data_IF_192955734565
#
_entry.id   IF_192955734565
#
_cell.length_a   1.000
_cell.length_b   1.000
_cell.length_c   1.000
_cell.angle_alpha   90.00
_cell.angle_beta   90.00
_cell.angle_gamma   90.00
#
_symmetry.space_group_name_H-M   'P 1'
#
loop_
_entity.id
_entity.type
_entity.pdbx_description
1 polymer ?
#
# COMPACT_ATOMS: atom_id res chain seq x y z
N UNK A 1 -3.88 -68.88 -17.72
CA UNK A 1 -5.26 -68.84 -18.90
C UNK A 1 -6.51 -67.95 -17.81
N UNK A 2 -6.27 -66.37 -19.12
CA UNK A 2 -7.10 -65.45 -18.54
C UNK A 2 -8.63 -65.92 -18.50
N UNK A 3 -9.43 -65.41 -17.62
CA UNK A 3 -10.86 -66.15 -18.02
C UNK A 3 -11.48 -65.83 -19.29
N UNK A 4 -12.36 -66.24 -19.82
CA UNK A 4 -13.65 -66.44 -21.11
C UNK A 4 -14.21 -64.39 -20.60
N UNK A 5 -14.81 -64.62 -19.51
CA UNK A 5 -15.39 -63.65 -19.09
C UNK A 5 -14.27 -62.09 -19.05
N UNK A 6 -13.16 -61.62 -18.74
CA UNK A 6 -12.03 -61.07 -18.41
C UNK A 6 -11.89 -60.88 -20.49
N UNK A 7 -11.36 -61.61 -21.02
CA UNK A 7 -11.65 -61.41 -22.49
C UNK A 7 -12.50 -60.97 -22.99
N UNK A 8 -13.96 -61.41 -22.73
CA UNK A 8 -15.12 -60.44 -23.06
C UNK A 8 -15.29 -59.08 -22.53
N UNK A 9 -15.04 -58.72 -21.48
CA UNK A 9 -15.00 -57.55 -20.40
C UNK A 9 -14.25 -56.89 -21.37
N UNK A 10 -12.60 -57.10 -21.95
CA UNK A 10 -11.96 -55.95 -22.93
C UNK A 10 -12.06 -55.95 -23.91
N UNK A 11 -12.85 -57.06 -24.46
CA UNK A 11 -13.78 -56.89 -25.89
C UNK A 11 -14.55 -55.55 -25.36
N UNK A 12 -15.69 -55.90 -25.15
CA UNK A 12 -16.66 -54.40 -24.24
C UNK A 12 -15.95 -53.15 -24.27
N UNK A 13 -14.91 -53.05 -23.24
CA UNK A 13 -13.99 -51.90 -23.32
C UNK A 13 -13.44 -51.21 -24.69
N UNK A 14 -13.00 -52.15 -25.57
CA UNK A 14 -11.95 -51.49 -26.39
C UNK A 14 -13.37 -51.07 -27.52
N UNK A 15 -14.53 -51.82 -27.64
CA UNK A 15 -15.58 -51.03 -28.16
C UNK A 15 -16.19 -49.74 -27.78
N UNK A 16 -16.00 -49.83 -26.96
CA UNK A 16 -17.02 -48.28 -25.85
C UNK A 16 -15.61 -47.35 -26.36
N UNK A 17 -14.51 -47.66 -26.09
CA UNK A 17 -13.96 -46.70 -26.62
C UNK A 17 -13.41 -46.34 -28.02
N UNK A 18 -13.89 -47.14 -29.03
CA UNK A 18 -14.03 -47.06 -30.19
C UNK A 18 -15.08 -46.28 -30.44
N UNK A 19 -16.03 -46.77 -29.85
CA UNK A 19 -17.41 -45.60 -29.94
C UNK A 19 -17.46 -44.00 -30.01
N UNK A 20 -16.44 -44.01 -28.38
CA UNK A 20 -16.23 -42.93 -28.18
C UNK A 20 -15.09 -41.68 -29.08
N UNK A 21 -14.28 -42.05 -29.35
CA UNK A 21 -13.12 -42.21 -30.69
C UNK A 21 -13.89 -41.98 -32.25
N UNK A 22 -15.06 -42.14 -32.35
CA UNK A 22 -16.03 -42.34 -33.52
C UNK A 22 -16.96 -41.01 -33.55
N UNK A 23 -17.27 -40.66 -32.44
CA UNK A 23 -18.54 -39.76 -32.10
C UNK A 23 -17.17 -38.23 -31.90
N UNK A 24 -16.44 -38.41 -31.54
CA UNK A 24 -15.08 -37.29 -31.63
C UNK A 24 -14.84 -37.11 -33.53
N UNK A 25 -14.56 -38.12 -34.00
CA UNK A 25 -14.01 -37.90 -35.28
C UNK A 25 -15.32 -37.31 -36.19
N UNK A 26 -16.24 -37.81 -35.70
CA UNK A 26 -17.82 -37.26 -36.42
C UNK A 26 -18.04 -35.61 -35.56
N UNK A 27 -17.42 -35.05 -35.41
CA UNK A 27 -17.76 -33.45 -34.71
C UNK A 27 -16.45 -32.68 -34.71
N UNK A 28 -15.80 -33.09 -36.26
CA UNK A 28 -15.03 -31.38 -36.71
C UNK A 28 -16.42 -31.56 -38.01
N UNK A 29 -16.53 -30.08 -38.01
CA UNK A 29 -17.07 -29.30 -39.47
C UNK A 29 -16.75 -29.57 -40.39
N UNK A 30 -16.74 -30.45 -41.72
CA UNK A 30 -15.97 -30.09 -42.62
C UNK A 30 -17.34 -29.65 -43.68
N UNK A 31 -17.48 -28.63 -43.90
CA UNK A 31 -18.79 -27.93 -45.01
C UNK A 31 -18.76 -28.84 -46.47
N UNK A 32 -19.91 -29.39 -47.12
CA UNK A 32 -20.88 -29.62 -47.88
C UNK A 32 -20.17 -30.44 -49.19
N UNK A 33 -21.07 -31.18 -49.37
CA UNK A 33 -20.88 -31.84 -50.89
C UNK A 33 -20.38 -32.58 -51.14
N UNK A 34 -20.90 -33.90 -51.85
CA UNK A 34 -20.84 -34.75 -53.06
C UNK A 34 -19.77 -34.64 -53.90
N UNK A 35 -19.32 -36.13 -54.83
CA UNK A 35 -18.63 -35.32 -55.73
C UNK A 35 -17.24 -35.70 -56.06
N UNK A 36 -17.28 -36.56 -57.19
CA UNK A 36 -15.54 -37.14 -57.50
C UNK A 36 -14.63 -36.37 -57.99
N UNK A 37 -13.79 -36.62 -59.05
CA UNK A 37 -12.75 -36.30 -59.60
C UNK A 37 -11.65 -35.12 -59.60
N UNK A 38 -10.35 -35.42 -60.11
CA UNK A 38 -8.95 -34.80 -60.80
C UNK A 38 -8.79 -33.68 -60.71
N UNK A 39 -7.65 -33.49 -60.44
CA UNK A 39 -6.52 -32.28 -60.15
C UNK A 39 -6.67 -31.96 -61.74
N UNK A 40 -6.54 -30.09 -62.08
CA UNK A 40 -6.15 -29.48 -62.83
C UNK A 40 -5.47 -28.33 -62.72
N UNK A 41 -4.76 -27.69 -63.12
CA UNK A 41 -3.63 -26.22 -62.68
C UNK A 41 -4.68 -25.28 -64.20
N UNK A 42 -4.22 -24.12 -63.73
CA UNK A 42 -3.97 -22.68 -65.11
C UNK A 42 -5.31 -22.10 -64.62
N UNK A 43 -4.57 -21.07 -64.20
CA UNK A 43 -4.63 -19.49 -64.97
C UNK A 43 -5.97 -18.47 -65.22
N UNK A 44 -5.63 -17.17 -65.60
CA UNK A 44 -6.39 -16.49 -65.62
C UNK A 44 -7.70 -15.58 -65.02
N UNK A 45 -7.85 -14.72 -64.72
CA UNK A 45 -7.37 -13.14 -65.48
C UNK A 45 -8.10 -11.81 -64.57
N UNK A 46 -7.25 -10.92 -64.76
CA UNK A 46 -7.57 -9.53 -64.79
C UNK A 46 -8.52 -8.81 -64.69
N UNK A 47 -9.08 -7.51 -63.40
CA UNK A 47 -9.75 -6.58 -64.29
C UNK A 47 -9.13 -5.57 -63.79
N UNK A 48 -9.27 -4.21 -64.28
CA UNK A 48 -9.16 -3.12 -63.59
C UNK A 48 -9.97 -1.76 -63.56
N UNK A 49 -10.07 -1.22 -62.36
CA UNK A 49 -10.95 0.26 -61.82
C UNK A 49 -10.19 0.70 -61.64
N UNK A 50 -10.65 2.49 -61.77
CA UNK A 50 -9.86 3.87 -61.46
C UNK A 50 -10.67 5.05 -60.60
N UNK A 51 -10.13 5.54 -60.07
CA UNK A 51 -8.70 6.31 -59.75
C UNK A 51 -9.17 7.26 -58.23
N UNK A 52 -7.57 7.49 -57.49
CA UNK A 52 -7.60 8.44 -56.43
C UNK A 52 -8.59 8.50 -55.06
N UNK A 53 -7.77 8.67 -54.36
CA UNK A 53 -6.72 9.95 -54.02
C UNK A 53 -5.58 9.43 -53.51
N UNK A 54 -4.68 9.59 -53.63
CA UNK A 54 -3.49 9.29 -53.18
C UNK A 54 -2.77 9.33 -51.50
N UNK A 55 -3.41 8.59 -51.12
CA UNK A 55 -2.13 8.20 -49.92
C UNK A 55 -0.80 7.80 -50.19
N UNK A 56 0.18 8.21 -49.82
CA UNK A 56 1.14 7.76 -50.27
C UNK A 56 1.26 6.53 -49.05
N UNK A 57 1.16 5.89 -49.11
CA UNK A 57 1.29 4.23 -48.52
C UNK A 57 2.45 3.53 -49.01
N UNK A 58 3.29 3.36 -48.56
CA UNK A 58 4.96 2.94 -49.37
C UNK A 58 3.99 1.37 -50.00
N UNK A 59 3.42 1.24 -51.23
CA UNK A 59 3.69 -0.18 -51.59
C UNK A 59 4.39 -0.70 -51.74
N UNK A 60 5.65 -0.78 -51.67
CA UNK A 60 6.76 -1.44 -51.84
C UNK A 60 6.34 -2.61 -51.29
N UNK A 61 6.39 -2.71 -49.89
CA UNK A 61 5.48 -3.86 -48.84
C UNK A 61 4.96 -5.02 -49.60
N UNK A 62 4.12 -4.67 -50.39
CA UNK A 62 3.39 -5.83 -50.98
C UNK A 62 4.09 -6.32 -52.34
N UNK A 63 5.67 -5.72 -52.72
CA UNK A 63 6.48 -5.74 -53.82
C UNK A 63 7.79 -6.69 -53.48
N UNK A 64 8.50 -5.91 -52.25
CA UNK A 64 9.60 -6.11 -51.84
C UNK A 64 8.93 -7.04 -50.37
N UNK A 65 8.97 -8.32 -50.49
CA UNK A 65 9.48 -9.14 -49.62
C UNK A 65 10.56 -9.02 -48.35
N UNK A 66 10.77 -8.22 -47.60
CA UNK A 66 11.65 -7.99 -46.89
C UNK A 66 12.25 -9.36 -45.86
N UNK A 67 12.81 -9.85 -46.83
CA UNK A 67 13.35 -11.77 -46.54
C UNK A 67 14.59 -11.16 -44.93
N UNK A 68 14.45 -11.47 -43.80
CA UNK A 68 15.19 -11.02 -42.55
C UNK A 68 15.73 -9.75 -42.27
N UNK A 69 15.08 -8.46 -43.06
CA UNK A 69 15.10 -7.40 -42.67
C UNK A 69 13.44 -6.97 -42.48
N UNK A 70 13.61 -6.17 -41.18
CA UNK A 70 12.40 -5.43 -41.34
C UNK A 70 12.06 -4.09 -41.07
N UNK A 71 11.27 -3.70 -41.68
CA UNK A 71 11.36 -1.81 -42.16
C UNK A 71 11.42 -1.09 -41.03
N UNK A 72 10.75 -1.84 -39.91
CA UNK A 72 9.83 -0.97 -38.66
C UNK A 72 11.25 -0.45 -38.20
N UNK A 73 12.01 -1.40 -37.62
CA UNK A 73 12.97 -1.19 -36.97
C UNK A 73 14.20 -1.07 -37.84
N UNK A 74 14.22 -0.83 -39.13
CA UNK A 74 15.06 -0.97 -40.18
C UNK A 74 16.48 -2.21 -40.02
N UNK A 75 16.32 -3.20 -39.39
CA UNK A 75 17.54 -4.20 -39.17
C UNK A 75 17.16 -5.66 -39.78
N UNK A 76 17.64 -6.21 -39.38
CA UNK A 76 18.11 -7.73 -39.14
C UNK A 76 16.91 -8.02 -38.57
N UNK A 77 15.79 -9.18 -39.27
CA UNK A 77 15.14 -9.64 -38.19
C UNK A 77 15.51 -11.09 -37.30
N UNK A 78 15.55 -10.69 -36.43
CA UNK A 78 16.51 -11.68 -35.14
C UNK A 78 15.39 -12.08 -34.50
N UNK A 79 14.94 -13.22 -35.10
CA UNK A 79 13.87 -14.05 -34.59
C UNK A 79 12.18 -13.29 -34.00
N UNK A 80 12.07 -13.88 -32.78
CA UNK A 80 10.89 -13.42 -32.49
C UNK A 80 10.75 -12.31 -31.43
N UNK A 81 10.41 -11.18 -31.24
CA UNK A 81 10.36 -9.97 -30.65
C UNK A 81 10.11 -10.31 -29.10
N UNK A 82 8.78 -10.71 -28.92
CA UNK A 82 7.88 -10.99 -27.70
C UNK A 82 8.32 -13.15 -27.83
N UNK A 83 8.86 -13.56 -26.60
CA UNK A 83 9.14 -14.91 -26.24
C UNK A 83 7.69 -15.43 -26.95
N UNK A 84 7.66 -16.93 -27.29
CA UNK A 84 6.35 -17.68 -28.00
C UNK A 84 5.41 -18.15 -26.62
N UNK A 85 5.86 -18.07 -25.69
CA UNK A 85 5.82 -18.37 -23.65
C UNK A 85 4.89 -17.42 -23.50
N UNK A 86 5.45 -15.90 -23.45
CA UNK A 86 4.85 -14.87 -23.82
C UNK A 86 3.52 -14.65 -23.39
N UNK A 87 2.63 -14.08 -22.20
CA UNK A 87 1.14 -13.92 -22.01
C UNK A 87 0.04 -15.74 -22.44
N UNK A 88 1.15 -16.48 -22.33
CA UNK A 88 0.57 -17.84 -22.01
C UNK A 88 1.01 -18.66 -20.57
N UNK A 89 0.00 -19.09 -20.31
CA UNK A 89 0.13 -19.97 -18.65
C UNK A 89 0.78 -21.42 -18.90
N UNK A 90 1.72 -21.36 -19.47
CA UNK A 90 3.23 -22.68 -19.31
C UNK A 90 3.00 -23.22 -17.95
N UNK A 91 3.29 -24.67 -18.14
CA UNK A 91 3.24 -25.64 -17.33
C UNK A 91 4.46 -25.22 -15.91
N UNK A 92 5.64 -24.98 -16.51
CA UNK A 92 6.71 -23.87 -15.83
C UNK A 92 6.21 -22.64 -14.97
N UNK A 93 5.34 -22.41 -15.48
CA UNK A 93 5.13 -21.14 -14.65
C UNK A 93 4.23 -21.49 -13.90
N UNK A 94 2.90 -22.40 -14.01
CA UNK A 94 2.49 -23.15 -12.60
C UNK A 94 3.43 -23.94 -11.73
N UNK A 95 4.16 -24.24 -12.16
CA UNK A 95 5.54 -25.23 -11.14
C UNK A 95 5.99 -24.21 -10.69
N UNK A 96 6.95 -23.39 -11.04
CA UNK A 96 7.45 -22.15 -10.51
C UNK A 96 6.72 -21.51 -9.48
N UNK A 97 5.33 -21.20 -9.46
CA UNK A 97 4.36 -20.92 -8.43
C UNK A 97 4.11 -21.82 -7.56
N UNK A 98 3.60 -23.07 -7.63
CA UNK A 98 3.82 -23.85 -7.02
C UNK A 98 4.94 -24.03 -5.93
N UNK A 99 6.21 -23.86 -6.62
CA UNK A 99 7.85 -24.32 -5.55
C UNK A 99 7.42 -22.86 -4.83
N UNK A 100 7.30 -21.88 -5.00
CA UNK A 100 7.43 -20.46 -4.51
C UNK A 100 6.11 -20.67 -3.27
N UNK A 101 5.39 -21.44 -3.86
CA UNK A 101 4.26 -21.39 -2.45
C UNK A 101 4.89 -22.41 -1.52
N UNK A 102 4.96 -23.69 -2.21
CA UNK A 102 5.77 -24.50 -0.86
C UNK A 102 6.55 -24.05 -0.02
N UNK A 103 7.62 -23.19 -0.41
CA UNK A 103 8.49 -22.61 0.22
C UNK A 103 8.52 -22.06 0.93
N UNK A 104 7.18 -21.20 0.62
CA UNK A 104 7.03 -20.37 2.04
C UNK A 104 5.68 -21.00 3.01
N UNK A 105 5.12 -22.18 2.16
CA UNK A 105 4.38 -22.60 3.97
C UNK A 105 5.75 -23.58 4.60
N UNK A 106 6.18 -23.85 4.28
CA UNK A 106 7.81 -24.60 4.74
C UNK A 106 8.59 -23.63 5.43
N UNK A 107 8.76 -22.16 5.19
CA UNK A 107 9.04 -20.63 6.04
C UNK A 107 8.01 -20.13 6.92
N UNK A 108 7.03 -20.75 6.84
CA UNK A 108 5.71 -20.49 8.09
C UNK A 108 5.57 -21.98 8.94
N UNK A 109 5.73 -22.78 8.28
CA UNK A 109 5.81 -24.13 9.52
C UNK A 109 7.40 -24.07 10.53
N UNK A 110 9.00 -23.72 9.92
CA UNK A 110 9.57 -23.36 10.35
C UNK A 110 9.69 -22.62 11.42
N UNK A 111 8.67 -21.28 11.29
CA UNK A 111 8.28 -20.61 12.62
C UNK A 111 7.35 -20.76 13.72
N UNK A 112 6.77 -21.93 13.17
CA UNK A 112 6.05 -22.11 13.79
C UNK A 112 6.08 -23.21 15.00
N UNK A 113 7.24 -24.09 14.25
CA UNK A 113 7.41 -25.76 14.68
C UNK A 113 9.32 -25.07 15.82
N UNK A 114 9.00 -23.79 15.65
CA UNK A 114 10.58 -23.34 16.65
C UNK A 114 10.01 -23.84 18.11
N UNK A 115 10.31 -24.69 18.96
CA UNK A 115 10.68 -25.02 19.81
C UNK A 115 10.07 -23.66 21.22
N UNK A 116 9.66 -23.75 21.67
CA UNK A 116 8.75 -22.94 22.55
C UNK A 116 9.77 -23.14 23.85
N UNK A 117 10.40 -21.96 23.76
CA UNK A 117 11.82 -21.62 24.52
C UNK A 117 11.13 -21.38 26.00
N UNK A 118 11.24 -22.19 26.68
CA UNK A 118 10.93 -22.52 28.30
C UNK A 118 11.54 -21.55 28.98
N UNK A 119 12.48 -20.96 28.45
CA UNK A 119 13.33 -19.77 29.39
C UNK A 119 12.85 -18.62 29.31
N UNK A 120 11.74 -18.08 28.23
CA UNK A 120 11.23 -17.06 28.13
C UNK A 120 10.03 -17.51 29.00
N UNK A 121 9.12 -18.75 29.49
CA UNK A 121 8.09 -18.83 30.57
C UNK A 121 8.77 -18.85 31.73
N UNK A 122 9.26 -18.03 32.30
CA UNK A 122 9.41 -17.37 33.68
C UNK A 122 8.60 -17.49 34.25
N UNK A 123 8.81 -18.72 35.67
CA UNK A 123 7.67 -18.92 36.53
C UNK A 123 6.92 -17.28 37.03
N UNK A 124 5.85 -16.46 37.21
CA UNK A 124 5.55 -15.55 37.06
C UNK A 124 5.12 -15.07 38.43
N UNK A 125 5.40 -13.92 38.99
CA UNK A 125 5.43 -13.89 40.66
C UNK A 125 4.02 -13.75 40.84
N UNK A 126 3.56 -14.37 42.10
CA UNK A 126 2.35 -15.01 42.86
C UNK A 126 1.38 -13.27 42.98
N UNK A 127 1.85 -12.61 42.85
CA UNK A 127 0.43 -11.79 42.70
C UNK A 127 0.31 -10.61 41.63
N UNK A 128 0.80 -11.64 40.46
CA UNK A 128 0.88 -10.97 38.99
C UNK A 128 -0.80 -10.75 38.05
N UNK A 129 -1.44 -11.88 38.62
CA UNK A 129 -3.18 -11.65 38.83
C UNK A 129 -3.56 -10.60 39.49
N UNK A 130 -3.50 -10.42 40.79
CA UNK A 130 -4.20 -9.34 41.35
C UNK A 130 -3.84 -8.10 40.83
N UNK A 131 -2.29 -7.72 40.60
CA UNK A 131 -2.00 -6.88 39.75
C UNK A 131 -2.91 -6.34 38.15
N UNK A 132 -3.20 -7.41 37.41
CA UNK A 132 -3.83 -7.58 36.28
C UNK A 132 -5.25 -6.68 36.56
N UNK A 133 -6.11 -7.72 37.42
CA UNK A 133 -7.27 -7.46 38.13
C UNK A 133 -7.75 -5.97 38.67
N UNK A 134 -6.77 -5.53 39.20
CA UNK A 134 -6.89 -4.13 39.77
C UNK A 134 -6.68 -3.35 38.81
N UNK A 135 -5.66 -3.35 37.58
CA UNK A 135 -5.29 -2.55 37.13
C UNK A 135 -6.55 -2.35 35.93
N UNK A 136 -6.99 -3.30 35.54
CA UNK A 136 -9.02 -3.27 34.74
C UNK A 136 -9.14 -2.38 35.59
N UNK A 137 -9.70 -2.70 36.81
CA UNK A 137 -10.86 -1.49 37.62
C UNK A 137 -10.47 -0.40 37.59
N UNK A 138 -8.81 -0.19 37.82
CA UNK A 138 -8.07 1.12 37.71
C UNK A 138 -8.50 1.61 36.33
N UNK A 139 -8.31 1.47 35.58
CA UNK A 139 -8.72 1.97 34.13
C UNK A 139 -9.56 2.63 34.14
N UNK A 140 -10.85 2.10 34.32
CA UNK A 140 -12.26 3.09 34.17
C UNK A 140 -12.22 3.97 35.38
N UNK A 141 -11.59 4.04 36.38
CA UNK A 141 -11.36 4.54 37.39
C UNK A 141 -10.73 6.00 37.17
N UNK A 142 -8.88 5.71 36.21
CA UNK A 142 -8.17 6.47 36.07
C UNK A 142 -8.96 7.72 34.64
N UNK A 143 -9.66 7.12 34.00
CA UNK A 143 -10.35 8.08 32.87
C UNK A 143 -11.06 9.10 33.42
N UNK A 144 -12.52 8.53 35.19
CA UNK A 144 -12.91 9.52 35.53
C UNK A 144 -12.34 10.46 36.99
N UNK A 145 -11.25 10.13 36.79
CA UNK A 145 -10.02 10.65 37.33
C UNK A 145 -9.72 11.92 36.74
N UNK A 146 -9.16 11.33 35.37
CA UNK A 146 -8.95 12.43 34.61
C UNK A 146 -9.95 13.41 34.26
N UNK A 147 -10.93 12.82 34.12
CA UNK A 147 -11.93 13.97 33.27
C UNK A 147 -12.80 14.94 34.77
N UNK A 148 -12.16 14.64 36.31
CA UNK A 148 -12.11 15.48 37.36
C UNK A 148 -11.26 16.50 37.11
N UNK A 149 -9.85 15.81 36.93
CA UNK A 149 -9.09 16.95 37.45
C UNK A 149 -8.99 17.96 36.07
N UNK A 150 -9.39 17.62 34.58
CA UNK A 150 -10.00 18.35 33.77
C UNK A 150 -10.63 19.20 33.77
N UNK A 151 -12.08 18.87 34.72
CA UNK A 151 -12.91 20.10 35.02
C UNK A 151 -12.33 21.07 35.83
N UNK A 152 -11.86 20.33 37.34
CA UNK A 152 -11.04 21.49 38.14
C UNK A 152 -10.10 22.33 37.70
N UNK A 153 -9.08 22.12 36.16
CA UNK A 153 -8.15 22.75 35.98
C UNK A 153 -9.21 24.00 35.30
N UNK A 154 -10.07 23.14 34.51
CA UNK A 154 -11.00 24.39 33.75
C UNK A 154 -11.76 25.23 34.67
N UNK A 155 -12.15 24.75 35.62
CA UNK A 155 -13.00 25.81 36.56
C UNK A 155 -11.61 27.06 37.41
N UNK A 156 -10.52 26.01 37.64
CA UNK A 156 -9.45 27.18 38.32
C UNK A 156 -9.12 28.34 37.43
N UNK A 157 -8.75 28.08 35.78
CA UNK A 157 -8.61 29.11 34.50
C UNK A 157 -10.05 29.71 34.72
N UNK A 158 -10.99 29.34 34.61
CA UNK A 158 -12.21 30.21 34.46
C UNK A 158 -12.13 30.94 35.49
N UNK A 159 -12.08 30.94 36.97
CA UNK A 159 -12.24 31.75 38.23
C UNK A 159 -10.55 32.72 37.90
N UNK A 160 -9.52 31.74 37.54
CA UNK A 160 -8.26 33.10 37.38
C UNK A 160 -8.74 34.45 35.97
N UNK A 161 -9.02 34.00 35.02
CA UNK A 161 -9.65 34.59 34.06
C UNK A 161 -10.82 35.78 34.52
N UNK A 162 -11.71 34.77 35.15
CA UNK A 162 -12.91 35.57 36.06
C UNK A 162 -12.45 37.34 36.77
N UNK A 163 -11.19 36.59 37.47
CA UNK A 163 -10.93 37.40 38.74
C UNK A 163 -10.08 38.80 37.55
N UNK A 164 -9.11 37.93 37.06
CA UNK A 164 -8.01 38.75 36.07
C UNK A 164 -8.95 40.11 35.08
N UNK A 165 -10.02 39.42 34.66
CA UNK A 165 -11.01 40.34 34.46
C UNK A 165 -11.92 41.31 34.96
N UNK A 166 -12.04 40.71 36.34
CA UNK A 166 -13.01 42.02 37.26
C UNK A 166 -11.90 43.01 37.79
N UNK A 167 -10.71 42.66 37.65
CA UNK A 167 -9.53 43.44 38.16
C UNK A 167 -8.92 44.56 36.93
N UNK A 168 -9.24 43.99 36.05
CA UNK A 168 -9.04 44.52 34.66
C UNK A 168 -9.94 45.66 34.11
N UNK A 169 -11.31 45.35 34.74
CA UNK A 169 -12.61 46.21 34.43
C UNK A 169 -11.93 47.37 34.45
N UNK A 170 -11.19 47.71 35.70
CA UNK A 170 -11.18 49.42 35.07
C UNK A 170 -10.72 50.05 34.12
N UNK A 171 -10.17 49.03 33.23
CA UNK A 171 -8.95 49.59 32.49
C UNK A 171 -9.41 49.12 30.62
N UNK A 172 -10.18 49.90 29.82
CA UNK A 172 -10.82 50.32 28.46
C UNK A 172 -10.70 49.48 27.67
N UNK A 173 -12.33 48.64 27.26
CA UNK A 173 -12.75 48.70 26.27
C UNK A 173 -12.26 48.27 25.00
N UNK A 174 -13.08 47.48 24.44
CA UNK A 174 -13.23 46.68 22.98
C UNK A 174 -12.59 45.80 22.49
N UNK A 175 -12.80 45.05 21.43
CA UNK A 175 -12.24 43.94 20.87
C UNK A 175 -13.00 42.52 20.58
N UNK A 176 -13.50 41.76 19.69
CA UNK A 176 -14.42 41.25 19.24
C UNK A 176 -13.22 39.69 18.62
N UNK A 177 -13.21 38.90 19.05
CA UNK A 177 -12.91 37.51 18.47
C UNK A 177 -11.69 36.96 18.73
N UNK A 178 -11.71 35.88 18.49
CA UNK A 178 -10.37 35.24 18.24
C UNK A 178 -8.73 35.26 18.78
N UNK A 179 -8.56 35.96 19.73
CA UNK A 179 -7.01 35.62 19.85
C UNK A 179 -6.41 35.47 21.61
N UNK A 180 -7.79 34.24 21.95
CA UNK A 180 -7.60 34.41 23.15
C UNK A 180 -6.35 33.09 24.12
N UNK A 181 -5.68 32.94 23.09
CA UNK A 181 -4.74 32.24 23.52
C UNK A 181 -3.48 32.91 24.04
N UNK A 182 -3.24 34.20 23.36
CA UNK A 182 -2.18 34.66 23.44
C UNK A 182 -2.89 35.85 25.01
N UNK A 183 -3.65 35.86 25.45
CA UNK A 183 -3.93 37.51 26.25
C UNK A 183 -3.29 36.66 27.61
N UNK A 184 -2.76 35.36 28.41
CA UNK A 184 -2.75 35.42 29.26
C UNK A 184 -0.91 35.88 29.40
N UNK A 185 -0.22 35.90 28.71
CA UNK A 185 1.35 35.86 28.42
C UNK A 185 0.87 37.94 28.44
N UNK A 186 0.29 38.12 27.87
CA UNK A 186 0.61 39.64 27.77
C UNK A 186 0.14 40.53 29.47
N UNK A 187 -0.28 39.80 30.33
CA UNK A 187 -0.26 40.18 31.89
C UNK A 187 1.11 40.13 32.07
N UNK A 188 1.69 38.76 32.25
CA UNK A 188 2.81 38.12 32.83
C UNK A 188 3.98 39.16 32.35
N UNK A 189 4.15 39.52 30.97
CA UNK A 189 4.99 40.02 30.20
C UNK A 189 4.33 42.03 30.89
N UNK A 190 3.88 42.54 30.94
CA UNK A 190 3.94 43.71 31.77
C UNK A 190 4.17 43.60 32.90
N UNK A 191 3.85 42.70 33.95
CA UNK A 191 4.67 42.34 35.41
C UNK A 191 5.97 42.16 35.18
N UNK A 192 6.23 41.04 34.24
CA UNK A 192 7.88 41.04 34.23
C UNK A 192 8.83 42.63 33.60
N UNK A 193 7.97 43.19 32.55
CA UNK A 193 8.55 44.79 32.40
C UNK A 193 8.70 45.66 33.68
N UNK A 194 7.90 45.85 34.52
CA UNK A 194 7.55 46.44 35.72
C UNK A 194 8.63 45.99 36.84
N UNK A 195 8.69 44.49 36.81
CA UNK A 195 10.04 44.42 37.62
C UNK A 195 11.35 44.71 37.34
N UNK A 196 11.50 44.10 35.92
CA UNK A 196 13.01 44.48 35.41
C UNK A 196 12.89 46.15 35.37
N UNK A 197 12.43 47.04 35.08
CA UNK A 197 12.65 48.29 35.46
C UNK A 197 12.81 48.96 36.71
N UNK A 198 12.06 48.33 37.80
CA UNK A 198 12.77 48.07 39.61
C UNK A 198 14.23 47.54 39.80
N UNK A 199 14.47 46.56 38.65
CA UNK A 199 15.47 45.97 39.13
C UNK A 199 16.82 46.99 38.49
N UNK A 200 16.89 47.70 37.28
CA UNK A 200 17.04 48.01 36.62
C UNK A 200 17.85 49.33 37.21
N UNK A 201 16.53 50.11 38.19
CA UNK A 201 16.05 51.12 38.64
C UNK A 201 17.29 51.13 40.26
N UNK A 202 17.30 49.66 40.72
CA UNK A 202 17.71 49.51 42.01
C UNK A 202 19.31 49.65 41.81
N UNK A 203 19.90 48.71 40.50
CA UNK A 203 20.88 48.51 40.31
C UNK A 203 21.58 49.83 39.62
N UNK A 204 21.39 50.79 39.25
CA UNK A 204 21.52 51.98 38.98
C UNK A 204 21.61 53.39 40.10
N UNK A 205 21.09 52.40 41.18
CA UNK A 205 21.43 53.22 42.44
C UNK A 205 22.47 52.94 42.99
N UNK A 206 22.78 51.50 43.15
CA UNK A 206 23.79 50.89 43.91
C UNK A 206 25.04 50.94 42.92
N UNK A 207 24.82 51.23 41.66
CA UNK A 207 26.51 51.55 40.39
C UNK A 207 26.56 53.09 41.25
N UNK A 208 25.77 53.59 41.60
CA UNK A 208 26.23 55.36 41.99
C UNK A 208 26.65 55.11 43.44
N UNK A 209 26.30 54.21 44.22
CA UNK A 209 26.62 54.59 45.77
C UNK A 209 28.26 54.15 45.41
N UNK A 210 28.31 53.01 44.55
CA UNK A 210 29.46 52.05 44.76
C UNK A 210 30.92 53.27 43.93
N UNK A 211 30.25 53.83 42.73
CA UNK A 211 30.93 55.13 42.17
C UNK A 211 31.28 56.24 43.49
N UNK A 212 30.75 56.28 44.32
CA UNK A 212 30.48 57.39 44.88
C UNK A 212 31.39 56.87 45.72
N UNK A 213 31.37 55.90 46.27
CA UNK A 213 32.54 55.30 47.58
C UNK A 213 33.39 54.86 46.86
N UNK A 214 33.60 54.39 45.74
CA UNK A 214 35.11 54.66 45.20
C UNK A 214 35.52 55.91 44.93
N UNK A 215 35.33 56.97 45.12
CA UNK A 215 35.38 58.59 44.83
C UNK A 215 36.58 59.10 46.06
N UNK A 216 35.22 58.39 47.34
CA UNK A 216 35.87 58.65 48.68
C UNK A 216 36.73 58.12 49.42
N UNK A 217 37.33 56.59 48.25
CA UNK A 217 38.53 55.75 49.11
C UNK A 217 39.97 56.64 48.37
N UNK A 218 39.91 57.45 47.30
CA UNK A 218 41.13 57.87 46.13
C UNK A 218 42.01 59.15 46.98
#
# INVERSE_FOLDING_TARGET
MASVQALSAAAQDRKARLAQLKSLKRKQPEEAQEEDSGPTDANQQSAAQDEEPQQIAPSTNKYLSGRNYDIETKGAKLGFEAAPSEGKNTLEKQAAALAAETKRQAEEEEKADKPLDLFKLQPKKPNWDLKRDLDRKLEILNVRTDNAIAKMVRERISNQRSAAQARGASVNGSGSGDAEAAGIEGATLVEATHVREREDAEEARREREEDEALLEET
#
